data_IF_699720170645
#
_entry.id   IF_699720170645
#
_cell.length_a   1.000
_cell.length_b   1.000
_cell.length_c   1.000
_cell.angle_alpha   90.00
_cell.angle_beta   90.00
_cell.angle_gamma   90.00
#
_symmetry.space_group_name_H-M   'P 1'
#
loop_
_entity.id
_entity.type
_entity.pdbx_description
1 polymer ?
#
# COMPACT_ATOMS: atom_id res chain seq x y z
N UNK A 1 -39.35 -15.06 -10.83
CA UNK A 1 -38.75 -13.84 -10.15
C UNK A 1 -37.45 -13.99 -9.78
N UNK A 2 -36.15 -14.03 -10.31
CA UNK A 2 -34.94 -14.56 -9.45
C UNK A 2 -34.67 -13.22 -8.41
N UNK A 3 -34.82 -13.71 -7.11
CA UNK A 3 -34.75 -12.80 -6.35
C UNK A 3 -32.85 -12.56 -6.66
N UNK A 4 -32.90 -11.14 -7.07
CA UNK A 4 -31.32 -10.42 -6.90
C UNK A 4 -30.85 -10.26 -5.60
N UNK A 5 -30.47 -11.34 -4.99
CA UNK A 5 -29.69 -11.61 -3.87
C UNK A 5 -28.40 -11.86 -4.12
N UNK A 6 -27.37 -11.15 -4.25
CA UNK A 6 -25.97 -11.54 -4.40
C UNK A 6 -25.53 -12.55 -3.21
N UNK A 7 -24.72 -13.25 -3.10
CA UNK A 7 -24.37 -13.90 -2.45
C UNK A 7 -23.33 -13.31 -1.43
N UNK A 8 -23.83 -13.59 0.27
CA UNK A 8 -23.15 -12.63 0.93
C UNK A 8 -21.85 -12.45 1.33
N UNK A 9 -21.14 -13.18 0.59
CA UNK A 9 -19.51 -13.71 0.73
C UNK A 9 -18.90 -12.40 -0.53
N UNK A 10 -20.13 -11.81 -1.40
CA UNK A 10 -19.56 -10.70 -2.02
C UNK A 10 -19.86 -9.49 -2.00
N UNK A 11 -20.48 -8.88 -0.94
CA UNK A 11 -20.64 -7.39 -0.19
C UNK A 11 -19.12 -7.70 0.27
N UNK A 12 -18.50 -8.60 1.34
CA UNK A 12 -17.24 -8.91 2.27
C UNK A 12 -16.42 -8.42 0.91
N UNK A 13 -16.37 -8.99 -0.08
CA UNK A 13 -15.29 -9.06 -1.31
C UNK A 13 -14.97 -7.15 -1.56
N UNK A 14 -16.33 -6.94 -2.44
CA UNK A 14 -16.73 -5.62 -2.65
C UNK A 14 -16.37 -4.58 -1.67
N UNK A 15 -16.31 -4.90 -0.35
CA UNK A 15 -15.87 -4.06 0.99
C UNK A 15 -14.39 -3.70 0.82
N UNK A 16 -14.04 -4.95 0.67
CA UNK A 16 -12.68 -5.07 0.69
C UNK A 16 -11.42 -4.43 0.11
N UNK A 17 -12.25 -4.82 -1.24
CA UNK A 17 -11.27 -4.73 -2.63
C UNK A 17 -11.46 -3.56 -2.98
N UNK A 18 -12.42 -2.12 -2.73
CA UNK A 18 -12.77 -1.13 -2.53
C UNK A 18 -12.31 -0.10 -1.44
N UNK A 19 -11.93 -0.42 -0.36
CA UNK A 19 -11.44 -0.08 0.57
C UNK A 19 -9.44 -0.34 0.23
N UNK A 20 -9.29 -1.71 -0.35
CA UNK A 20 -8.04 -1.54 -0.42
C UNK A 20 -7.52 -0.22 -1.56
N UNK A 21 -8.52 -0.57 -2.85
CA UNK A 21 -7.77 0.61 -4.01
C UNK A 21 -7.93 1.81 -3.72
N UNK A 22 -9.02 2.31 -2.78
CA UNK A 22 -8.89 3.38 -2.11
C UNK A 22 -7.83 3.96 -1.60
N UNK A 23 -7.18 2.94 -0.24
CA UNK A 23 -5.58 3.77 0.24
C UNK A 23 -4.79 3.35 -0.97
N UNK A 24 -4.95 2.40 -1.68
CA UNK A 24 -3.63 2.30 -2.77
C UNK A 24 -3.44 3.78 -3.31
N UNK A 25 -4.53 4.30 -3.62
CA UNK A 25 -4.70 5.25 -4.90
C UNK A 25 -4.69 6.77 -4.21
N UNK A 26 -5.22 7.13 -3.06
CA UNK A 26 -5.00 7.89 -2.16
C UNK A 26 -3.67 7.83 -1.45
N UNK A 27 -2.74 7.20 -1.10
CA UNK A 27 -1.15 6.76 -0.77
C UNK A 27 -0.69 7.64 -2.09
N UNK A 28 -1.19 6.95 -3.75
CA UNK A 28 0.20 7.11 -4.91
C UNK A 28 -0.40 8.62 -5.11
N UNK A 29 -1.62 9.12 -4.88
CA UNK A 29 -1.63 10.86 -4.84
C UNK A 29 -0.91 11.76 -3.83
N UNK A 30 -0.92 11.57 -3.08
CA UNK A 30 -0.18 12.55 -2.32
C UNK A 30 1.41 11.90 -2.07
N UNK A 31 1.58 11.19 -2.38
CA UNK A 31 2.76 10.27 -1.93
C UNK A 31 4.10 11.47 -2.70
N UNK A 32 4.27 11.64 -4.56
CA UNK A 32 4.57 12.62 -4.85
C UNK A 32 5.17 13.97 -4.10
N UNK A 33 4.14 14.42 -3.67
CA UNK A 33 3.91 15.51 -2.96
C UNK A 33 4.86 15.44 -1.56
N UNK A 34 4.48 14.91 -0.83
CA UNK A 34 5.32 14.35 0.48
C UNK A 34 6.53 14.29 -0.08
N UNK A 35 7.43 13.74 -0.99
CA UNK A 35 8.91 13.65 -0.99
C UNK A 35 9.23 14.58 -1.60
N UNK A 36 8.25 15.65 -2.02
CA UNK A 36 8.95 16.92 -2.89
C UNK A 36 8.67 18.17 -2.23
N UNK A 37 7.45 18.49 -1.61
CA UNK A 37 7.51 19.51 -0.33
C UNK A 37 7.55 19.03 0.80
N UNK A 38 7.84 18.20 1.38
CA UNK A 38 7.59 17.59 3.04
C UNK A 38 8.52 16.94 3.29
N UNK A 39 9.69 15.96 2.55
CA UNK A 39 11.16 15.91 2.37
C UNK A 39 12.46 16.80 1.66
N UNK A 40 11.55 17.62 1.44
CA UNK A 40 12.36 18.76 0.58
C UNK A 40 13.72 18.00 -0.56
N UNK A 41 12.96 16.42 -0.99
CA UNK A 41 13.78 15.56 -2.12
C UNK A 41 14.41 16.62 -3.07
N UNK A 42 14.74 16.48 -4.28
CA UNK A 42 14.82 16.90 -5.45
C UNK A 42 13.63 15.62 -6.43
N UNK A 43 13.00 16.81 -7.18
CA UNK A 43 12.19 16.35 -8.72
C UNK A 43 12.54 14.84 -9.18
N UNK A 44 13.89 14.74 -9.08
CA UNK A 44 14.63 13.43 -10.13
C UNK A 44 14.73 12.84 -9.03
N UNK A 45 15.24 12.71 -7.76
CA UNK A 45 15.08 11.65 -6.82
C UNK A 45 14.20 11.10 -6.04
N UNK A 46 13.08 12.10 -6.04
CA UNK A 46 11.84 11.84 -5.87
C UNK A 46 11.00 10.64 -7.23
N UNK A 47 10.97 11.19 -8.28
CA UNK A 47 10.93 10.76 -9.58
C UNK A 47 11.48 8.96 -9.32
N UNK A 48 12.87 8.87 -9.42
CA UNK A 48 13.13 7.54 -9.32
C UNK A 48 12.55 6.91 -7.95
N UNK A 49 12.33 7.32 -6.51
CA UNK A 49 11.66 6.01 -5.44
C UNK A 49 10.61 6.06 -6.13
N UNK A 50 10.07 6.91 -6.44
CA UNK A 50 8.42 6.68 -6.86
C UNK A 50 8.49 5.82 -8.33
N UNK A 51 9.18 5.82 -9.21
CA UNK A 51 9.59 4.49 -10.12
C UNK A 51 9.56 3.10 -9.28
N UNK A 52 10.89 3.32 -8.87
CA UNK A 52 11.39 2.02 -7.94
C UNK A 52 9.93 1.33 -7.07
N UNK A 53 9.49 2.56 -6.11
CA UNK A 53 8.32 1.66 -5.66
C UNK A 53 7.00 1.18 -6.26
N UNK A 54 6.59 1.83 -7.48
CA UNK A 54 5.33 1.34 -8.07
C UNK A 54 5.74 0.20 -9.13
N UNK A 55 6.88 0.44 -9.32
CA UNK A 55 7.34 -1.00 -9.81
C UNK A 55 7.49 -2.33 -9.03
N UNK A 56 8.09 -2.38 -7.79
CA UNK A 56 7.91 -3.21 -6.40
C UNK A 56 6.54 -3.84 -6.04
N UNK A 57 5.56 -2.61 -6.38
CA UNK A 57 4.25 -2.75 -6.02
C UNK A 57 3.36 -3.63 -7.21
N UNK A 58 3.76 -3.59 -8.69
CA UNK A 58 3.55 -4.38 -9.57
C UNK A 58 3.61 -5.64 -9.65
N UNK A 59 5.29 -5.92 -8.72
CA UNK A 59 5.76 -7.47 -8.63
C UNK A 59 5.51 -7.84 -7.77
N UNK A 60 5.11 -7.87 -6.47
CA UNK A 60 4.78 -8.06 -5.19
C UNK A 60 3.50 -9.12 -5.81
N UNK A 61 2.47 -9.13 -6.09
CA UNK A 61 1.50 -9.60 -6.42
C UNK A 61 1.65 -10.87 -6.96
N UNK A 62 3.28 -10.86 -7.70
CA UNK A 62 3.31 -12.60 -8.72
C UNK A 62 4.10 -13.23 -7.47
N UNK A 63 4.93 -12.96 -6.83
CA UNK A 63 5.19 -13.65 -5.64
C UNK A 63 4.32 -14.16 -4.58
N UNK A 64 3.22 -12.49 -3.85
CA UNK A 64 2.40 -13.07 -3.46
C UNK A 64 1.17 -14.42 -3.91
N UNK A 65 0.48 -14.18 -5.09
CA UNK A 65 -0.05 -15.41 -6.01
C UNK A 65 0.68 -16.61 -5.94
N UNK A 66 1.93 -17.06 -6.32
CA UNK A 66 2.58 -17.87 -6.12
C UNK A 66 2.37 -18.93 -4.73
N UNK A 67 3.01 -17.82 -3.61
CA UNK A 67 2.70 -18.12 -2.11
C UNK A 67 1.65 -18.58 -1.69
N UNK A 68 -0.07 -17.56 -2.23
CA UNK A 68 -1.06 -18.48 -1.77
C UNK A 68 -1.57 -19.46 -2.58
N UNK A 69 -0.83 -19.52 -3.60
CA UNK A 69 -1.30 -20.86 -4.24
C UNK A 69 -0.53 -22.33 -3.87
N UNK A 70 0.26 -22.03 -3.37
CA UNK A 70 1.14 -23.10 -2.90
C UNK A 70 1.75 -23.73 -1.32
N UNK A 71 0.76 -22.49 -0.40
CA UNK A 71 1.29 -22.84 0.51
C UNK A 71 0.35 -22.67 1.37
N UNK A 72 -0.66 -21.52 1.52
CA UNK A 72 -1.49 -20.89 2.79
C UNK A 72 -2.67 -20.69 2.33
N UNK A 73 -3.04 -20.86 1.12
CA UNK A 73 -4.64 -20.41 0.65
C UNK A 73 -5.18 -19.11 0.54
N UNK A 74 -5.92 -19.15 -0.85
CA UNK A 74 -6.25 -17.69 -0.91
C UNK A 74 -7.01 -16.97 0.49
N UNK A 75 -7.46 -16.70 1.37
CA UNK A 75 -8.27 -16.35 2.19
C UNK A 75 -7.31 -15.33 3.37
N UNK A 76 -6.13 -16.40 3.71
CA UNK A 76 -5.07 -16.43 4.88
C UNK A 76 -4.00 -15.35 3.63
N UNK A 77 -3.98 -15.40 2.18
CA UNK A 77 -3.19 -14.60 1.94
C UNK A 77 -3.58 -13.21 1.85
N UNK A 78 -4.95 -13.33 1.33
CA UNK A 78 -5.38 -11.59 1.03
C UNK A 78 -5.23 -10.79 3.10
N UNK A 79 -6.11 -12.04 4.00
CA UNK A 79 -5.70 -11.12 5.09
C UNK A 79 -4.12 -10.71 5.63
N UNK A 80 -3.04 -11.52 5.27
CA UNK A 80 -1.74 -10.93 5.74
C UNK A 80 -1.47 -9.31 4.54
N UNK A 81 -1.62 -9.74 3.29
CA UNK A 81 -1.49 -9.09 2.44
C UNK A 81 -2.35 -7.53 2.55
N UNK A 82 -3.42 -6.91 3.04
CA UNK A 82 -3.97 -6.71 3.77
C UNK A 82 -3.51 -5.80 5.52
N UNK A 83 -2.99 -6.33 5.83
CA UNK A 83 -2.22 -6.16 7.24
C UNK A 83 -1.04 -5.15 7.20
N UNK A 84 -0.57 -6.05 6.10
CA UNK A 84 1.49 -5.44 5.49
C UNK A 84 1.23 -3.90 4.77
N UNK A 85 -0.03 -4.21 4.28
CA UNK A 85 -0.39 -2.80 3.63
C UNK A 85 -0.81 -1.71 4.83
N UNK A 86 -1.85 -2.17 5.40
CA UNK A 86 -2.01 -1.41 6.77
C UNK A 86 -0.79 -0.83 7.89
N UNK A 87 0.03 -1.50 8.10
CA UNK A 87 1.60 -0.96 8.29
C UNK A 87 2.36 -0.22 7.85
N UNK A 88 2.46 -0.62 6.31
CA UNK A 88 3.21 0.41 5.17
C UNK A 88 2.61 1.88 5.71
N UNK A 89 1.19 1.84 5.29
CA UNK A 89 0.36 2.90 5.66
C UNK A 89 0.85 3.43 6.76
N UNK A 90 0.66 2.88 7.83
CA UNK A 90 0.87 3.67 9.48
C UNK A 90 2.39 3.99 9.84
N UNK A 91 3.48 3.19 8.61
CA UNK A 91 4.54 3.82 9.09
C UNK A 91 4.52 5.09 8.06
N UNK A 92 4.22 5.53 6.95
CA UNK A 92 4.58 6.82 5.87
C UNK A 92 3.46 7.44 6.89
N UNK A 93 2.36 7.34 7.46
CA UNK A 93 1.82 8.71 8.68
C UNK A 93 2.56 8.61 9.66
N UNK A 94 3.40 7.88 10.54
CA UNK A 94 4.01 8.15 11.41
C UNK A 94 5.67 9.32 10.95
N UNK A 95 5.95 8.86 9.98
CA UNK A 95 7.21 10.00 8.54
C UNK A 95 6.23 10.78 8.73
N UNK A 96 4.96 11.11 8.12
CA UNK A 96 4.53 12.59 7.68
C UNK A 96 4.51 13.47 9.27
N UNK A 97 4.35 12.64 10.48
CA UNK A 97 4.27 13.37 11.74
C UNK A 97 5.08 13.77 12.43
N UNK A 98 6.47 12.77 12.24
CA UNK A 98 7.32 13.10 12.36
C UNK A 98 8.41 14.32 11.58
N UNK A 99 7.69 15.34 10.95
CA UNK A 99 8.30 15.92 10.10
C UNK A 99 9.78 16.58 10.85
N UNK A 100 9.81 17.25 12.09
CA UNK A 100 10.47 18.11 12.68
C UNK A 100 12.03 17.20 13.19
N UNK A 101 11.88 15.48 12.99
CA UNK A 101 13.20 15.24 13.09
C UNK A 101 13.76 14.60 11.42
N UNK A 102 13.74 14.96 10.84
CA UNK A 102 14.34 14.80 9.94
C UNK A 102 15.72 13.71 9.25
N UNK A 103 15.98 13.02 10.23
CA UNK A 103 16.73 11.57 9.91
C UNK A 103 15.83 10.48 10.35
N UNK A 104 14.66 10.71 10.91
CA UNK A 104 13.47 9.74 11.60
C UNK A 104 12.78 9.21 10.42
N UNK A 105 12.39 10.66 10.09
CA UNK A 105 11.20 10.50 8.78
C UNK A 105 11.60 10.32 8.06
N UNK A 106 13.32 10.12 7.32
CA UNK A 106 14.23 9.80 6.46
C UNK A 106 13.83 7.93 6.46
N UNK A 107 14.39 7.67 7.67
CA UNK A 107 14.42 6.52 7.81
C UNK A 107 13.22 5.83 7.92
N UNK A 108 11.98 6.21 8.83
CA UNK A 108 10.49 5.31 8.55
C UNK A 108 10.01 5.73 7.14
N UNK A 109 10.27 6.34 6.65
CA UNK A 109 9.79 6.82 4.95
C UNK A 109 10.34 5.43 4.23
N UNK A 110 11.77 5.04 4.46
CA UNK A 110 11.92 4.17 3.92
C UNK A 110 11.56 2.71 4.21
N UNK A 111 10.90 2.19 5.47
CA UNK A 111 10.40 1.52 5.82
C UNK A 111 9.01 1.58 5.41
N UNK A 112 8.23 2.29 5.57
CA UNK A 112 7.29 2.55 5.00
C UNK A 112 7.13 1.94 3.75
N UNK A 113 8.17 1.95 2.74
CA UNK A 113 8.22 2.03 1.47
C UNK A 113 8.68 0.39 0.83
N UNK A 114 8.76 -0.39 2.38
CA UNK A 114 8.69 -2.25 1.93
C UNK A 114 7.49 -2.59 2.08
#
# INVERSE_FOLDING_TARGET
MSTSRHPKGLYLIFATSTAERFSYYGMRAIFILFLTQALLFDKEHAASIYGSYTGLVYLTPLIGGYIADKYWGIRRSVFWGAMMMAVGQFLMFASASMLEARELSHWLMYGGLT
#
